data_IF_996898671063
#
_entry.id   IF_996898671063
#
_cell.length_a   1.000
_cell.length_b   1.000
_cell.length_c   1.000
_cell.angle_alpha   90.00
_cell.angle_beta   90.00
_cell.angle_gamma   90.00
#
_symmetry.space_group_name_H-M   'P 1'
#
loop_
_entity.id
_entity.type
_entity.pdbx_description
1 polymer ?
#
# COMPACT_ATOMS: atom_id res chain seq x y z
N UNK A 1 -1.13 -4.87 15.63
CA UNK A 1 -2.11 -4.52 14.96
C UNK A 1 -2.66 -3.48 15.72
N UNK A 2 -2.91 -2.09 14.81
CA UNK A 2 -3.39 -0.70 15.50
C UNK A 2 -4.85 -1.04 16.10
N UNK A 3 -5.64 -1.67 15.65
CA UNK A 3 -6.62 -2.51 16.73
C UNK A 3 -6.43 -3.09 17.82
N UNK A 4 -5.18 -3.87 18.14
CA UNK A 4 -5.03 -5.14 19.06
C UNK A 4 -3.91 -3.95 20.07
N UNK A 5 -3.58 -2.89 19.57
CA UNK A 5 -2.94 -1.86 20.40
C UNK A 5 -3.82 -0.50 21.11
N UNK A 6 -5.25 -0.52 20.57
CA UNK A 6 -6.60 0.06 20.98
C UNK A 6 -7.22 -0.79 21.98
N UNK A 7 -7.21 -1.75 21.85
CA UNK A 7 -8.18 -2.93 23.13
C UNK A 7 -7.12 -3.13 23.65
N UNK A 8 -5.74 -2.96 23.72
CA UNK A 8 -5.04 -3.46 24.87
C UNK A 8 -5.06 -1.94 25.76
N UNK A 9 -5.93 -0.61 25.73
CA UNK A 9 -5.78 0.16 26.21
C UNK A 9 -7.47 0.49 27.11
N UNK A 10 -7.85 -0.31 26.35
CA UNK A 10 -9.58 -0.24 26.35
C UNK A 10 -10.21 0.48 25.60
N UNK A 11 -9.79 1.27 24.17
CA UNK A 11 -10.01 1.72 23.26
C UNK A 11 -11.13 1.25 22.86
N UNK A 12 -12.59 1.62 21.99
CA UNK A 12 -13.23 0.21 21.24
C UNK A 12 -12.22 0.93 19.77
N UNK A 13 -12.10 -0.14 19.34
CA UNK A 13 -11.42 -0.35 17.70
C UNK A 13 -12.37 -0.18 16.47
N UNK A 14 -13.26 -0.84 16.96
CA UNK A 14 -14.75 -1.14 15.89
C UNK A 14 -14.97 0.25 15.05
N UNK A 15 -14.51 1.44 15.36
CA UNK A 15 -14.85 2.63 14.25
C UNK A 15 -13.94 2.36 12.95
N UNK A 16 -12.40 1.58 13.15
CA UNK A 16 -11.19 1.21 12.05
C UNK A 16 -11.96 0.37 10.90
N UNK A 17 -13.12 -0.19 11.41
CA UNK A 17 -13.54 -1.37 10.45
C UNK A 17 -15.35 -0.91 9.51
N UNK A 18 -16.32 -0.21 10.17
CA UNK A 18 -17.00 1.12 10.16
C UNK A 18 -17.07 2.04 9.15
N UNK A 19 -16.27 2.64 9.01
CA UNK A 19 -15.44 3.91 8.04
C UNK A 19 -14.14 3.98 7.51
N UNK A 20 -13.93 3.25 6.33
CA UNK A 20 -12.58 3.90 6.04
C UNK A 20 -12.36 5.37 5.94
N UNK A 21 -12.96 6.25 5.89
CA UNK A 21 -12.72 7.91 5.86
C UNK A 21 -12.08 8.36 7.27
N UNK A 22 -13.37 7.75 7.78
CA UNK A 22 -13.11 8.37 9.70
C UNK A 22 -12.78 7.57 10.66
N UNK A 23 -11.78 7.65 10.75
CA UNK A 23 -10.98 6.55 12.23
C UNK A 23 -11.12 7.61 13.18
N UNK A 24 -11.31 9.02 13.02
CA UNK A 24 -11.08 9.78 14.72
C UNK A 24 -10.04 9.94 14.85
N UNK A 25 -9.47 10.54 16.12
CA UNK A 25 -8.54 10.77 17.17
C UNK A 25 -8.05 9.36 18.01
N UNK A 26 -6.62 9.18 17.12
CA UNK A 26 -6.54 8.00 17.38
C UNK A 26 -4.94 7.99 18.35
N UNK A 27 -4.42 9.51 18.17
CA UNK A 27 -3.46 10.09 18.83
C UNK A 27 -1.81 8.99 18.34
N UNK A 28 -1.29 9.23 19.72
CA UNK A 28 -0.40 8.58 19.89
C UNK A 28 0.16 6.66 19.29
N UNK A 29 -1.10 6.30 19.00
CA UNK A 29 -1.32 4.54 19.36
C UNK A 29 -1.39 4.80 17.27
N UNK A 30 -1.89 5.94 16.45
CA UNK A 30 -1.54 5.55 15.29
C UNK A 30 -0.11 6.01 14.82
N UNK A 31 0.58 6.82 15.21
CA UNK A 31 1.32 7.04 14.88
C UNK A 31 3.16 5.85 15.19
N UNK A 32 2.69 5.47 16.40
CA UNK A 32 3.47 4.17 16.53
C UNK A 32 3.19 3.00 15.75
N UNK A 33 2.17 2.88 15.20
CA UNK A 33 1.68 2.20 14.68
C UNK A 33 2.48 2.45 13.03
N UNK A 34 1.80 3.67 12.26
CA UNK A 34 2.59 4.00 11.09
C UNK A 34 4.25 4.17 11.15
N UNK A 35 4.76 4.37 12.42
CA UNK A 35 6.47 3.96 12.64
C UNK A 35 6.39 2.02 12.55
N UNK A 36 5.84 1.37 13.04
CA UNK A 36 6.15 0.30 12.72
C UNK A 36 5.78 -0.38 11.59
N UNK A 37 4.35 0.00 11.14
CA UNK A 37 3.98 -0.36 9.89
C UNK A 37 5.54 -0.39 8.36
N UNK A 38 5.40 0.85 8.61
CA UNK A 38 6.84 1.64 7.32
C UNK A 38 7.55 1.05 7.81
N UNK A 39 8.86 1.08 8.77
CA UNK A 39 9.63 -0.22 8.57
C UNK A 39 9.59 -1.98 8.06
N UNK A 40 8.40 -1.86 8.43
CA UNK A 40 8.06 -3.70 8.00
C UNK A 40 7.44 -3.15 6.29
N UNK A 41 7.00 -2.56 5.99
CA UNK A 41 6.90 -2.17 4.23
C UNK A 41 8.21 -1.62 3.54
N UNK A 42 8.85 -1.08 4.08
CA UNK A 42 10.22 -0.77 3.88
C UNK A 42 11.32 -1.59 3.30
N UNK A 43 11.42 -2.79 4.51
CA UNK A 43 12.31 -3.51 4.31
C UNK A 43 11.54 -5.04 3.29
N UNK A 44 9.78 -4.85 3.18
CA UNK A 44 9.40 -5.92 2.04
C UNK A 44 9.94 -5.14 0.93
N UNK A 45 9.26 -3.88 0.48
CA UNK A 45 9.71 -3.59 -0.55
C UNK A 45 11.08 -3.39 -1.41
N UNK A 46 12.00 -3.40 -0.62
CA UNK A 46 13.43 -3.42 -1.07
C UNK A 46 13.86 -4.89 -0.94
N UNK A 47 13.46 -6.08 -0.18
CA UNK A 47 13.55 -7.36 -0.54
C UNK A 47 12.79 -7.63 -1.55
N UNK A 48 11.88 -7.12 -2.32
CA UNK A 48 11.44 -7.43 -3.19
C UNK A 48 11.98 -6.38 -4.77
N UNK A 49 12.60 -5.86 -4.36
CA UNK A 49 13.42 -5.29 -5.26
C UNK A 49 14.65 -5.97 -5.79
N UNK A 50 14.76 -6.38 -4.60
CA UNK A 50 16.09 -7.56 -4.36
C UNK A 50 16.15 -8.82 -6.02
N UNK A 51 14.58 -8.75 -5.83
CA UNK A 51 14.22 -10.02 -7.10
C UNK A 51 13.78 -9.54 -8.17
N UNK A 52 12.97 -8.53 -8.49
CA UNK A 52 12.06 -7.75 -9.17
C UNK A 52 12.53 -6.75 -9.29
N UNK A 53 12.91 -6.05 -10.60
CA UNK A 53 13.41 -4.38 -10.90
C UNK A 53 11.78 -4.04 -10.92
N UNK A 54 11.50 -3.27 -10.81
CA UNK A 54 9.68 -2.26 -10.65
C UNK A 54 10.18 -1.00 -10.17
N UNK A 55 9.09 0.16 -10.99
CA UNK A 55 9.73 1.31 -11.13
C UNK A 55 8.88 1.87 -10.09
N UNK A 56 7.86 1.17 -9.38
CA UNK A 56 7.05 2.05 -8.14
C UNK A 56 6.62 0.57 -7.24
N UNK A 57 6.36 1.26 -5.52
CA UNK A 57 5.32 0.25 -4.60
C UNK A 57 3.95 1.46 -4.63
N UNK A 58 3.30 0.74 -4.65
CA UNK A 58 1.54 1.58 -4.31
C UNK A 58 1.19 1.09 -3.30
N UNK A 59 1.30 2.03 -2.24
CA UNK A 59 0.47 1.73 -0.89
C UNK A 59 -0.96 1.83 -1.02
N UNK A 60 -1.98 1.17 -1.00
CA UNK A 60 -3.38 1.10 -0.92
C UNK A 60 -4.14 0.64 0.23
N UNK A 61 -5.21 0.76 0.93
CA UNK A 61 -6.03 0.21 1.62
C UNK A 61 -6.99 0.52 2.59
N UNK A 62 -7.48 -0.04 3.27
CA UNK A 62 -9.04 0.93 3.91
C UNK A 62 -8.24 1.74 4.93
N UNK A 63 -7.99 2.96 5.00
CA UNK A 63 -7.59 3.75 5.74
C UNK A 63 -7.90 5.50 5.38
N UNK A 64 -8.30 6.36 5.92
CA UNK A 64 -8.46 8.09 5.71
C UNK A 64 -6.79 8.29 4.80
N UNK A 65 -7.46 9.28 3.96
CA UNK A 65 -6.34 9.57 2.70
C UNK A 65 -5.21 10.04 3.45
N UNK A 66 -5.49 11.01 4.71
CA UNK A 66 -4.41 11.48 5.68
C UNK A 66 -3.44 10.66 5.86
N UNK A 67 -4.05 9.68 6.48
CA UNK A 67 -3.28 8.33 7.21
C UNK A 67 -2.54 7.55 6.13
N UNK A 68 -3.14 7.32 4.69
CA UNK A 68 -2.50 6.79 4.01
C UNK A 68 -1.06 7.43 3.60
N UNK A 69 -0.97 9.28 3.15
CA UNK A 69 -0.22 9.52 2.94
C UNK A 69 1.27 9.47 3.99
N UNK A 70 0.67 9.97 5.34
CA UNK A 70 1.27 9.94 6.23
C UNK A 70 2.25 8.31 6.20
N UNK A 71 1.48 7.55 6.09
CA UNK A 71 2.31 6.08 5.88
C UNK A 71 2.96 6.21 4.46
N UNK A 72 2.63 6.49 3.63
CA UNK A 72 3.80 6.56 2.21
C UNK A 72 4.90 7.70 2.47
N UNK A 73 4.94 8.59 3.39
CA UNK A 73 6.38 9.91 3.43
C UNK A 73 7.15 8.86 4.53
N UNK A 74 6.56 8.13 5.47
CA UNK A 74 7.26 7.40 6.73
C UNK A 74 7.77 6.20 5.90
N UNK A 75 7.02 5.52 5.30
CA UNK A 75 7.44 4.38 3.99
C UNK A 75 8.88 4.67 3.30
N UNK A 76 8.87 6.13 2.70
CA UNK A 76 9.64 6.63 1.57
C UNK A 76 10.93 6.85 2.85
N UNK A 77 11.10 7.37 4.34
CA UNK A 77 11.75 7.87 4.93
C UNK A 77 12.19 6.28 5.33
N UNK A 78 11.44 5.29 5.45
CA UNK A 78 12.36 4.49 6.29
C UNK A 78 12.94 3.46 4.62
N UNK A 79 12.82 3.57 4.00
CA UNK A 79 13.35 3.11 2.82
C UNK A 79 15.04 3.38 2.86
N UNK A 80 15.21 5.00 2.94
CA UNK A 80 16.20 5.52 3.24
C UNK A 80 17.04 5.00 4.23
N UNK A 81 17.09 4.30 4.92
CA UNK A 81 17.53 3.77 6.18
C UNK A 81 18.13 2.78 6.09
N UNK A 82 17.71 1.93 5.14
CA UNK A 82 18.10 0.31 4.18
C UNK A 82 19.42 0.46 3.27
N UNK A 83 20.36 -0.25 3.55
CA UNK A 83 21.20 -0.63 3.04
C UNK A 83 20.80 -1.19 1.50
N UNK A 84 20.70 -0.62 0.32
CA UNK A 84 19.99 -1.23 -1.05
C UNK A 84 21.54 -1.19 -1.96
N UNK A 85 22.32 -1.06 -1.42
CA UNK A 85 23.51 -0.84 -2.81
C UNK A 85 23.24 -1.83 -3.60
N UNK A 86 23.40 -1.01 -5.29
CA UNK A 86 23.32 -2.12 -6.60
C UNK A 86 21.91 -2.21 -6.59
N UNK A 87 20.25 -1.49 -5.61
CA UNK A 87 19.39 -1.41 -6.34
C UNK A 87 18.96 -0.66 -6.67
N UNK A 88 18.47 -0.87 -7.61
CA UNK A 88 17.31 0.53 -7.77
C UNK A 88 16.04 0.37 -7.35
N UNK A 89 15.82 1.51 -6.29
CA UNK A 89 14.48 1.56 -5.39
C UNK A 89 13.28 1.64 -5.92
N UNK A 90 12.47 1.32 -5.64
CA UNK A 90 11.11 2.19 -6.38
C UNK A 90 10.56 2.99 -6.06
N UNK A 91 10.23 4.05 -6.58
CA UNK A 91 8.97 5.42 -6.55
C UNK A 91 8.02 4.69 -5.05
N UNK A 92 8.01 4.70 -3.68
CA UNK A 92 6.64 5.02 -2.98
C UNK A 92 5.72 5.79 -3.40
N UNK A 93 4.46 5.33 -3.65
CA UNK A 93 3.29 6.06 -4.12
C UNK A 93 1.99 5.98 -3.21
N UNK A 94 1.51 6.72 -3.24
CA UNK A 94 -0.54 6.48 -2.70
C UNK A 94 -1.13 5.86 -3.90
N UNK A 95 -2.13 4.80 -3.70
CA UNK A 95 -2.98 4.45 -4.52
C UNK A 95 -4.14 5.20 -4.96
N UNK A 96 -4.92 5.06 -5.64
CA UNK A 96 -6.34 6.27 -6.20
C UNK A 96 -7.05 5.58 -5.66
N UNK A 97 -7.74 4.02 -5.95
CA UNK A 97 -8.61 3.18 -6.40
C UNK A 97 -9.32 2.48 -4.69
N UNK A 98 -8.50 3.09 -3.83
CA UNK A 98 -8.99 2.37 -2.39
C UNK A 98 -9.78 1.30 -2.10
N UNK A 99 -10.91 1.13 -1.61
CA UNK A 99 -12.14 0.22 -1.34
C UNK A 99 -12.31 -0.71 -2.82
N UNK A 100 -12.60 -0.08 -3.74
CA UNK A 100 -12.51 -0.52 -5.44
C UNK A 100 -11.32 -1.13 -5.64
N UNK A 101 -10.22 -1.09 -5.26
CA UNK A 101 -8.97 -1.41 -5.94
C UNK A 101 -9.25 -3.39 -6.28
N UNK A 102 -9.74 -4.03 -5.23
CA UNK A 102 -9.92 -5.39 -5.74
C UNK A 102 -10.79 -5.74 -6.58
N UNK A 103 -12.14 -5.24 -6.72
CA UNK A 103 -13.09 -5.18 -7.56
C UNK A 103 -12.55 -4.70 -9.05
N UNK A 104 -12.16 -3.23 -8.97
CA UNK A 104 -11.53 -3.07 -10.40
C UNK A 104 -10.12 -3.87 -11.22
N UNK A 105 -9.66 -4.40 -10.55
CA UNK A 105 -8.21 -5.44 -10.37
C UNK A 105 -8.96 -6.83 -10.77
N UNK A 106 -9.53 -7.28 -9.85
CA UNK A 106 -10.22 -8.91 -11.02
C UNK A 106 -11.41 -8.37 -12.06
N UNK A 107 -11.95 -6.93 -12.53
CA UNK A 107 -12.53 -6.80 -13.54
C UNK A 107 -11.57 -6.46 -14.37
N UNK A 108 -10.25 -6.15 -14.43
CA UNK A 108 -9.40 -5.35 -15.52
C UNK A 108 -8.84 -6.56 -16.48
N UNK A 109 -8.98 -7.94 -16.04
CA UNK A 109 -8.20 -8.95 -16.97
C UNK A 109 -9.54 -9.18 -18.45
N UNK A 110 -10.69 -9.48 -17.25
CA UNK A 110 -11.66 -9.89 -18.56
C UNK A 110 -12.10 -8.83 -19.69
N UNK A 111 -11.74 -7.72 -18.65
CA UNK A 111 -12.09 -6.40 -19.80
C UNK A 111 -10.97 -6.37 -21.05
N UNK A 112 -9.66 -6.72 -20.25
CA UNK A 112 -8.78 -6.33 -21.17
C UNK A 112 -8.91 -7.50 -22.29
N UNK A 113 -9.13 -8.92 -22.29
CA UNK A 113 -9.07 -10.27 -22.87
C UNK A 113 -10.42 -9.80 -23.86
N UNK A 114 -11.72 -8.81 -23.74
CA UNK A 114 -12.64 -8.49 -24.17
C UNK A 114 -12.45 -6.96 -25.38
N UNK A 115 -11.72 -6.31 -24.86
CA UNK A 115 -11.85 -5.26 -25.28
C UNK A 115 -10.41 -4.53 -26.15
N UNK A 116 -9.16 -4.92 -25.36
CA UNK A 116 -7.86 -4.31 -25.57
C UNK A 116 -7.00 -5.56 -27.10
N UNK A 117 -6.50 -5.10 -27.82
CA UNK A 117 -5.99 -5.86 -29.17
C UNK A 117 -4.51 -6.63 -28.30
N UNK A 118 -4.73 -7.95 -28.19
CA UNK A 118 -3.46 -7.95 -27.61
C UNK A 118 -2.21 -8.38 -28.51
N UNK A 119 -0.99 -8.76 -27.99
CA UNK A 119 -0.08 -8.71 -28.28
C UNK A 119 0.03 -9.42 -29.72
N UNK A 120 -0.48 -10.12 -30.07
CA UNK A 120 -0.59 -11.48 -31.07
C UNK A 120 -1.22 -11.27 -32.35
N UNK A 121 -1.26 -9.80 -33.16
CA UNK A 121 -2.16 -9.87 -34.20
C UNK A 121 -0.92 -9.29 -35.15
N UNK A 122 0.30 -10.13 -35.51
CA UNK A 122 1.37 -10.50 -35.91
C UNK A 122 0.76 -11.61 -37.24
N UNK A 123 0.19 -11.18 -37.78
CA UNK A 123 -0.69 -12.29 -39.08
C UNK A 123 0.29 -13.22 -40.06
N UNK A 124 -0.08 -14.26 -39.95
CA UNK A 124 0.34 -15.49 -40.50
C UNK A 124 -0.79 -15.32 -41.93
N UNK A 125 -0.40 -15.32 -43.16
CA UNK A 125 -1.53 -15.67 -44.33
C UNK A 125 -0.54 -17.55 -44.09
#
# INVERSE_FOLDING_TARGET
MLERALSAKGIDGSRLWTSPQEWGEIGADLDAWIASASRALAYAIVAASSVIDFEAAVIDGWMPLDVRRRLVDAVTEAIATIDAEGLKLPVVREGTVGIHARAMGGASLPLSERFLIGPNTSGGA
#
